data_IF_844704707809
#
_entry.id   IF_844704707809
#
_cell.length_a   1.000
_cell.length_b   1.000
_cell.length_c   1.000
_cell.angle_alpha   90.00
_cell.angle_beta   90.00
_cell.angle_gamma   90.00
#
_symmetry.space_group_name_H-M   'P 1'
#
loop_
_entity.id
_entity.type
_entity.pdbx_description
1 polymer ?
#
# COMPACT_ATOMS: atom_id res chain seq x y z
N UNK A 1 -14.38 -4.38 -9.95
CA UNK A 1 -12.94 -3.46 -9.94
C UNK A 1 -12.01 -4.61 -10.61
N UNK A 2 -11.17 -3.95 -11.44
CA UNK A 2 -10.46 -5.03 -11.90
C UNK A 2 -8.51 -4.02 -10.88
N UNK A 3 -7.92 -4.89 -11.56
CA UNK A 3 -6.78 -4.35 -10.99
C UNK A 3 -6.34 -3.47 -12.11
N UNK A 4 -5.41 -2.14 -11.50
CA UNK A 4 -5.02 -1.27 -12.10
C UNK A 4 -5.80 0.24 -12.18
N UNK A 5 -7.67 -0.09 -11.85
CA UNK A 5 -8.16 0.72 -11.53
C UNK A 5 -8.01 2.19 -10.77
N UNK A 6 -7.92 3.57 -11.17
CA UNK A 6 -7.46 4.65 -10.25
C UNK A 6 -8.73 4.56 -9.26
N UNK A 7 -8.17 4.73 -7.96
CA UNK A 7 -9.17 4.75 -6.82
C UNK A 7 -8.99 5.89 -5.66
N UNK A 8 -7.76 6.89 -5.77
CA UNK A 8 -7.70 8.10 -5.51
C UNK A 8 -6.35 8.32 -5.97
N UNK A 9 -6.39 9.82 -5.66
CA UNK A 9 -4.90 10.38 -5.93
C UNK A 9 -3.97 10.09 -4.34
N UNK A 10 -2.51 10.75 -4.23
CA UNK A 10 -1.65 10.66 -2.71
C UNK A 10 -2.12 12.22 -2.55
N UNK A 11 -2.23 12.17 -1.29
CA UNK A 11 -1.62 13.45 -0.18
C UNK A 11 -1.26 13.14 0.99
N UNK A 12 -1.85 14.52 1.79
CA UNK A 12 -1.31 14.66 3.05
C UNK A 12 -1.97 14.62 4.40
N UNK A 13 -2.83 13.45 4.24
CA UNK A 13 -3.81 13.68 6.10
C UNK A 13 -3.67 13.01 6.85
N UNK A 14 -4.06 12.96 8.06
CA UNK A 14 -3.71 12.22 8.76
C UNK A 14 -2.75 12.51 9.21
N UNK A 15 -1.83 11.52 10.20
CA UNK A 15 -0.32 11.56 10.86
C UNK A 15 0.29 11.21 9.93
N UNK A 16 0.74 12.09 8.66
CA UNK A 16 1.62 12.42 7.92
C UNK A 16 2.90 13.63 8.46
N UNK A 17 3.80 13.41 7.95
CA UNK A 17 4.94 14.65 7.61
C UNK A 17 4.95 15.15 6.19
N UNK A 18 4.59 14.33 5.39
CA UNK A 18 4.79 15.01 4.05
C UNK A 18 3.98 14.17 3.05
N UNK A 19 3.60 14.37 1.36
CA UNK A 19 3.09 14.42 0.62
C UNK A 19 3.44 12.58 0.17
N UNK A 20 2.63 11.63 0.46
CA UNK A 20 3.15 10.54 0.55
C UNK A 20 2.05 9.51 0.41
N UNK A 21 2.35 8.10 0.00
CA UNK A 21 1.06 6.94 0.54
C UNK A 21 1.80 6.04 1.12
N UNK A 22 0.96 5.85 2.00
CA UNK A 22 0.97 4.81 3.02
C UNK A 22 0.08 3.50 2.74
N UNK A 23 0.93 2.14 2.52
CA UNK A 23 0.36 1.07 1.73
C UNK A 23 0.75 -0.04 2.81
N UNK A 24 -0.45 -0.57 3.21
CA UNK A 24 -0.25 -1.85 4.63
C UNK A 24 -0.83 -3.18 3.58
N UNK A 25 -0.44 -4.37 3.62
CA UNK A 25 -0.76 -5.70 3.79
C UNK A 25 -1.61 -6.16 4.93
N UNK A 26 -3.03 -6.68 5.20
CA UNK A 26 -3.36 -7.28 6.20
C UNK A 26 -3.60 -8.82 5.80
N UNK A 27 -3.47 -9.61 6.48
CA UNK A 27 -3.74 -11.10 6.96
C UNK A 27 -4.76 -11.98 8.22
N UNK A 28 -5.70 -11.55 7.46
CA UNK A 28 -6.96 -11.91 8.65
C UNK A 28 -7.28 -10.79 10.08
N UNK A 29 -7.00 -9.85 9.37
CA UNK A 29 -7.04 -8.82 10.45
C UNK A 29 -5.74 -8.17 10.85
N UNK A 30 -5.17 -8.92 10.73
CA UNK A 30 -3.38 -8.71 11.05
C UNK A 30 -2.61 -8.12 10.36
N UNK A 31 -1.61 -6.76 10.55
CA UNK A 31 -0.62 -6.21 9.88
C UNK A 31 0.61 -7.28 9.55
N UNK A 32 1.02 -7.46 8.01
CA UNK A 32 1.86 -8.09 7.63
C UNK A 32 3.43 -7.36 6.95
N UNK A 33 4.20 -7.50 6.72
CA UNK A 33 5.22 -6.89 5.96
C UNK A 33 4.81 -6.85 4.50
N UNK A 34 4.41 -5.38 4.06
CA UNK A 34 4.00 -5.55 2.91
C UNK A 34 5.33 -6.07 1.52
N UNK A 35 6.28 -5.43 2.41
CA UNK A 35 7.25 -5.35 0.84
C UNK A 35 7.83 -6.95 0.63
N UNK A 36 8.05 -7.63 1.42
CA UNK A 36 8.06 -9.18 0.67
C UNK A 36 7.14 -9.98 0.42
N UNK A 37 5.88 -9.70 1.21
CA UNK A 37 4.23 -9.60 0.56
C UNK A 37 4.55 -9.64 -1.02
N UNK A 38 4.45 -8.22 -1.72
CA UNK A 38 4.33 -7.81 -2.40
C UNK A 38 5.63 -8.35 -3.58
N UNK A 39 6.61 -8.50 -3.42
CA UNK A 39 7.56 -9.66 -3.85
C UNK A 39 7.13 -10.88 -4.41
N UNK A 40 6.64 -11.86 -3.06
CA UNK A 40 6.26 -13.04 -4.06
C UNK A 40 5.18 -12.95 -4.64
N UNK A 41 4.17 -11.43 -4.76
CA UNK A 41 2.95 -11.40 -5.77
C UNK A 41 3.77 -11.04 -7.74
N UNK A 42 5.18 -10.88 -7.32
CA UNK A 42 5.90 -10.22 -8.72
C UNK A 42 5.88 -8.54 -8.82
N UNK A 43 5.82 -8.09 -7.70
CA UNK A 43 5.86 -6.69 -7.22
C UNK A 43 6.97 -6.32 -6.26
N UNK A 44 7.88 -5.48 -7.41
CA UNK A 44 8.51 -4.49 -5.97
C UNK A 44 7.72 -3.01 -5.89
N UNK A 45 7.94 -3.32 -4.57
CA UNK A 45 7.52 -2.03 -3.66
C UNK A 45 9.25 -0.89 -3.39
N UNK A 46 9.09 0.29 -4.12
CA UNK A 46 10.58 1.03 -3.91
C UNK A 46 10.21 1.94 -5.73
#
# INVERSE_FOLDING_TARGET
MSTGTHIADVGSTGGSTGCHLHFEVRENGKATDAVPFMRRMGITLG
#
